data_IF_586056317197
#
_entry.id   IF_586056317197
#
_cell.length_a   1.000
_cell.length_b   1.000
_cell.length_c   1.000
_cell.angle_alpha   90.00
_cell.angle_beta   90.00
_cell.angle_gamma   90.00
#
_symmetry.space_group_name_H-M   'P 1'
#
loop_
_entity.id
_entity.type
_entity.pdbx_description
1 polymer ?
#
# COMPACT_ATOMS: atom_id res chain seq x y z
N UNK A 1 12.27 -24.14 18.42
CA UNK A 1 11.47 -22.76 17.61
C UNK A 1 10.57 -22.01 18.87
N UNK A 2 11.14 -20.84 18.71
CA UNK A 2 9.87 -19.52 19.68
C UNK A 2 9.41 -18.80 18.52
N UNK A 3 7.98 -18.09 18.79
CA UNK A 3 7.67 -17.35 17.88
C UNK A 3 7.82 -16.01 18.86
N UNK A 4 8.35 -15.10 17.85
CA UNK A 4 8.45 -13.87 18.62
C UNK A 4 7.09 -12.84 18.68
N UNK A 5 7.12 -12.71 19.61
CA UNK A 5 5.63 -12.06 20.50
C UNK A 5 5.66 -10.92 19.27
N UNK A 6 4.14 -10.07 18.96
CA UNK A 6 4.01 -9.15 18.05
C UNK A 6 2.42 -8.55 18.54
N UNK A 7 2.35 -6.85 18.39
CA UNK A 7 1.19 -6.51 18.79
C UNK A 7 0.25 -7.21 17.12
N UNK A 8 0.39 -7.39 16.77
CA UNK A 8 -0.45 -7.61 15.62
C UNK A 8 -1.21 -9.11 15.79
N UNK A 9 -2.10 -8.90 16.22
CA UNK A 9 -2.37 -10.62 16.47
C UNK A 9 -2.46 -11.65 15.66
N UNK A 10 -2.38 -11.42 14.03
CA UNK A 10 -1.99 -12.32 12.76
C UNK A 10 -0.62 -12.41 12.69
N UNK A 11 0.10 -11.52 12.89
CA UNK A 11 1.78 -11.83 12.13
C UNK A 11 2.42 -12.65 13.27
N UNK A 12 2.29 -13.97 12.70
CA UNK A 12 3.03 -14.81 14.04
C UNK A 12 4.34 -15.65 12.86
N UNK A 13 4.69 -14.58 11.90
CA UNK A 13 5.35 -15.03 11.22
C UNK A 13 6.94 -14.92 10.86
N UNK A 14 7.64 -14.02 12.17
CA UNK A 14 8.48 -14.36 12.63
C UNK A 14 8.91 -15.21 14.00
N UNK A 15 10.09 -15.91 13.94
CA UNK A 15 10.50 -16.96 15.01
C UNK A 15 11.91 -17.10 14.98
N UNK A 16 12.08 -17.69 16.04
CA UNK A 16 13.90 -17.72 16.16
C UNK A 16 14.36 -19.23 16.58
N UNK A 17 14.90 -20.05 16.10
CA UNK A 17 15.44 -20.90 16.76
C UNK A 17 16.79 -20.74 18.06
N UNK A 18 17.61 -21.78 18.12
CA UNK A 18 18.91 -21.51 18.56
C UNK A 18 20.37 -20.28 17.96
N UNK A 19 20.11 -20.53 16.67
CA UNK A 19 21.16 -19.73 15.59
C UNK A 19 20.70 -18.78 14.85
N UNK A 20 19.21 -18.87 14.81
CA UNK A 20 18.64 -17.83 13.40
C UNK A 20 17.26 -17.57 13.72
N UNK A 21 17.01 -16.57 12.80
CA UNK A 21 15.64 -15.85 12.73
C UNK A 21 15.21 -15.90 11.72
N UNK A 22 13.92 -16.36 11.87
CA UNK A 22 13.16 -16.79 10.73
C UNK A 22 11.83 -15.45 10.39
N UNK A 23 11.63 -15.58 9.21
CA UNK A 23 10.52 -15.07 8.78
C UNK A 23 10.01 -15.43 7.14
N UNK A 24 9.01 -16.22 7.67
CA UNK A 24 8.40 -17.22 6.44
C UNK A 24 9.01 -18.33 6.91
N UNK A 25 9.58 -18.56 4.88
CA UNK A 25 10.52 -19.83 4.80
C UNK A 25 12.19 -19.16 5.01
N UNK A 26 12.27 -17.81 5.39
CA UNK A 26 13.07 -17.45 4.95
C UNK A 26 14.19 -16.77 6.25
N UNK A 27 15.32 -16.93 6.23
CA UNK A 27 16.52 -16.38 7.54
C UNK A 27 17.10 -14.93 7.53
N UNK A 28 16.94 -14.34 8.30
CA UNK A 28 17.61 -13.07 8.26
C UNK A 28 18.39 -13.10 8.81
N UNK A 29 19.65 -12.95 8.08
CA UNK A 29 21.06 -13.94 8.85
C UNK A 29 21.61 -11.76 9.92
N UNK A 30 21.14 -10.80 9.52
CA UNK A 30 21.23 -10.06 10.35
C UNK A 30 21.16 -9.84 11.00
N UNK A 31 19.89 -10.06 11.98
CA UNK A 31 19.13 -10.65 13.23
C UNK A 31 19.96 -11.29 14.10
N UNK A 32 20.11 -10.74 15.46
CA UNK A 32 20.93 -12.16 16.62
C UNK A 32 19.11 -12.53 17.04
N UNK A 33 19.29 -13.63 17.16
CA UNK A 33 17.89 -14.50 17.49
C UNK A 33 17.82 -14.45 19.24
N UNK A 34 18.71 -14.32 19.98
CA UNK A 34 19.16 -13.90 21.14
C UNK A 34 18.84 -12.67 21.89
N UNK A 35 18.26 -11.61 20.70
CA UNK A 35 18.48 -10.61 20.91
C UNK A 35 17.02 -9.93 20.45
N UNK A 36 16.48 -10.70 19.53
CA UNK A 36 15.20 -9.87 19.05
C UNK A 36 14.02 -9.92 19.99
N UNK A 37 13.13 -8.91 19.33
CA UNK A 37 11.99 -8.55 19.75
C UNK A 37 11.31 -7.81 19.15
N UNK A 38 9.80 -7.81 19.26
CA UNK A 38 8.69 -7.04 18.09
C UNK A 38 8.92 -5.51 18.66
N UNK A 39 8.77 -4.38 18.44
CA UNK A 39 8.98 -3.04 18.29
C UNK A 39 6.90 -2.90 18.12
N UNK A 40 6.31 -3.73 17.75
CA UNK A 40 4.94 -3.58 16.96
C UNK A 40 4.74 -2.97 15.89
N UNK A 41 3.63 -3.33 15.12
CA UNK A 41 3.42 -2.93 13.71
C UNK A 41 4.30 -3.48 12.48
N UNK A 42 4.64 -4.56 12.77
CA UNK A 42 5.26 -5.72 12.04
C UNK A 42 6.79 -4.91 11.89
N UNK A 43 7.74 -4.40 13.09
CA UNK A 43 8.88 -3.70 13.16
C UNK A 43 9.42 -4.98 14.47
N UNK A 44 10.69 -5.47 13.80
CA UNK A 44 11.33 -6.41 14.68
C UNK A 44 12.80 -5.59 15.03
N UNK A 45 13.43 -5.94 15.94
CA UNK A 45 14.53 -5.11 15.91
C UNK A 45 15.76 -6.12 17.06
N UNK A 46 17.01 -6.12 17.00
CA UNK A 46 17.71 -6.91 18.04
C UNK A 46 19.05 -5.78 18.36
N UNK A 47 18.10 -4.31 18.79
CA UNK A 47 18.99 -3.18 19.35
C UNK A 47 20.39 -3.00 18.06
N UNK A 48 20.65 -3.76 17.06
CA UNK A 48 21.33 -3.29 16.23
C UNK A 48 21.38 -3.27 14.72
N UNK A 49 19.99 -4.18 14.26
CA UNK A 49 19.60 -4.08 13.07
C UNK A 49 18.01 -4.06 13.61
N UNK A 50 17.10 -3.70 12.37
CA UNK A 50 15.64 -3.28 12.16
C UNK A 50 15.49 -3.61 11.03
N UNK A 51 14.42 -4.50 10.90
CA UNK A 51 13.43 -4.81 9.99
C UNK A 51 11.76 -4.62 9.86
N UNK A 52 11.46 -4.15 9.21
CA UNK A 52 9.86 -4.25 8.95
C UNK A 52 9.27 -5.79 8.37
N UNK A 53 8.48 -6.83 8.41
CA UNK A 53 8.28 -7.65 8.20
C UNK A 53 6.55 -7.82 7.74
N UNK A 54 5.60 -7.76 6.62
CA UNK A 54 4.97 -7.93 5.86
C UNK A 54 4.31 -9.06 6.65
N UNK A 55 2.81 -8.94 7.52
CA UNK A 55 2.24 -9.85 8.07
C UNK A 55 1.16 -10.50 6.42
N UNK A 56 1.22 -9.81 5.41
CA UNK A 56 0.91 -10.24 4.24
C UNK A 56 1.87 -10.76 3.02
N UNK A 57 1.21 -11.98 2.32
CA UNK A 57 1.82 -12.12 1.33
C UNK A 57 1.68 -11.57 0.23
N UNK A 58 3.29 -11.82 -0.84
CA UNK A 58 2.94 -11.13 -2.31
C UNK A 58 3.17 -12.05 -3.02
N UNK A 59 2.62 -12.18 -4.39
CA UNK A 59 3.35 -12.91 -5.24
C UNK A 59 4.50 -12.88 -5.84
N UNK A 60 5.39 -13.87 -5.86
CA UNK A 60 6.97 -13.35 -6.10
C UNK A 60 6.85 -13.36 -7.77
N UNK A 61 7.09 -11.98 -8.10
CA UNK A 61 7.15 -11.46 -9.39
C UNK A 61 8.63 -11.99 -9.69
N UNK A 62 9.72 -12.66 -9.00
CA UNK A 62 11.29 -13.12 -9.27
C UNK A 62 11.04 -14.66 -9.91
N UNK A 63 9.63 -14.88 -9.80
CA UNK A 63 9.44 -16.56 -10.24
C UNK A 63 9.13 -16.52 -11.28
N UNK A 64 9.36 -17.34 -12.30
CA UNK A 64 9.08 -17.64 -13.85
C UNK A 64 8.24 -18.66 -13.19
N UNK A 65 7.40 -18.47 -14.96
CA UNK A 65 6.15 -19.71 -14.43
C UNK A 65 6.92 -21.11 -15.04
N UNK A 66 7.59 -21.02 -15.41
CA UNK A 66 8.30 -22.80 -15.54
C UNK A 66 9.03 -23.32 -14.46
N UNK A 67 9.53 -22.18 -13.55
CA UNK A 67 10.04 -22.61 -12.26
C UNK A 67 9.17 -23.01 -11.07
N UNK A 68 8.28 -21.81 -11.36
CA UNK A 68 6.98 -22.01 -10.60
C UNK A 68 6.11 -24.13 -10.77
N UNK A 69 6.53 -24.04 -12.17
CA UNK A 69 6.22 -25.45 -12.13
C UNK A 69 6.59 -26.50 -11.74
N UNK A 70 8.36 -26.49 -12.06
CA UNK A 70 9.32 -27.39 -11.42
C UNK A 70 9.05 -27.48 -10.40
N UNK A 71 9.59 -26.49 -9.31
CA UNK A 71 9.02 -26.37 -7.75
C UNK A 71 7.58 -26.99 -7.57
N UNK A 72 6.60 -26.78 -8.21
CA UNK A 72 5.36 -27.48 -8.23
C UNK A 72 5.30 -29.15 -7.91
N UNK A 73 6.14 -29.47 -9.10
CA UNK A 73 6.23 -31.24 -9.00
C UNK A 73 7.34 -31.43 -8.31
N UNK A 74 8.45 -30.70 -8.17
CA UNK A 74 8.96 -30.93 -7.04
C UNK A 74 8.43 -31.31 -5.39
N UNK A 75 7.51 -30.55 -5.05
CA UNK A 75 6.22 -30.66 -3.97
C UNK A 75 5.85 -31.22 -3.84
N UNK A 76 5.18 -31.97 -4.95
CA UNK A 76 4.24 -33.04 -5.26
C UNK A 76 5.28 -34.44 -4.91
N UNK A 77 6.30 -34.29 -5.19
CA UNK A 77 7.07 -35.41 -5.38
C UNK A 77 7.59 -35.51 -4.05
N UNK A 78 8.06 -34.98 -3.28
CA UNK A 78 9.44 -34.72 -2.01
C UNK A 78 8.75 -34.10 -0.83
N UNK A 79 7.50 -33.84 -1.01
CA UNK A 79 6.51 -32.60 0.10
C UNK A 79 8.18 -31.65 0.90
N UNK A 80 9.12 -31.61 0.58
CA UNK A 80 10.00 -31.02 1.38
C UNK A 80 9.80 -29.49 1.35
N UNK A 81 9.54 -28.74 0.30
CA UNK A 81 9.78 -27.54 0.20
C UNK A 81 8.54 -27.02 -0.74
N UNK A 82 8.07 -26.51 0.08
CA UNK A 82 6.15 -25.56 -0.61
C UNK A 82 6.84 -24.25 -1.74
N UNK A 83 6.36 -24.42 -3.02
CA UNK A 83 6.86 -23.58 -4.06
C UNK A 83 6.91 -22.17 -3.64
N UNK A 84 7.79 -21.53 -3.93
CA UNK A 84 7.73 -20.10 -3.92
C UNK A 84 6.88 -19.23 -4.45
N UNK A 85 5.86 -19.54 -4.82
CA UNK A 85 5.03 -18.67 -5.73
C UNK A 85 4.32 -17.47 -4.93
N UNK A 86 4.84 -17.57 -3.79
CA UNK A 86 4.21 -16.34 -2.52
C UNK A 86 4.99 -16.40 -1.56
N UNK A 87 5.96 -15.44 -1.47
CA UNK A 87 7.01 -14.94 -0.38
C UNK A 87 6.30 -13.74 0.41
N UNK A 88 6.67 -13.52 1.72
CA UNK A 88 6.31 -12.57 2.86
C UNK A 88 7.84 -11.00 2.40
N UNK A 89 7.10 -10.37 2.32
CA UNK A 89 8.15 -8.89 2.29
C UNK A 89 8.61 -8.50 3.36
N UNK A 90 10.30 -8.33 3.34
CA UNK A 90 10.70 -7.77 4.61
C UNK A 90 11.60 -6.80 3.96
N UNK A 91 12.03 -5.65 4.83
CA UNK A 91 12.56 -4.69 4.60
C UNK A 91 13.52 -4.40 5.29
N UNK A 92 14.68 -4.12 5.10
CA UNK A 92 16.00 -3.71 6.26
C UNK A 92 15.86 -1.89 6.47
N UNK A 93 15.51 -1.33 7.75
CA UNK A 93 15.23 -0.22 7.67
C UNK A 93 16.98 0.29 7.57
N UNK A 94 17.48 1.59 6.91
CA UNK A 94 19.11 1.94 6.33
C UNK A 94 18.68 3.03 7.30
N UNK A 95 18.41 3.02 8.94
CA UNK A 95 18.92 4.73 9.95
C UNK A 95 19.34 3.09 11.44
N UNK A 96 20.56 3.96 11.91
CA UNK A 96 21.43 3.45 13.03
C UNK A 96 20.76 4.15 14.48
N UNK A 97 19.69 5.21 14.35
CA UNK A 97 19.01 5.12 14.99
C UNK A 97 18.04 4.18 15.83
N UNK A 98 17.42 4.28 17.25
CA UNK A 98 16.35 3.52 17.75
C UNK A 98 15.02 3.78 17.03
N UNK A 99 14.52 3.00 16.72
CA UNK A 99 13.09 2.72 16.55
C UNK A 99 12.07 2.42 17.09
N UNK A 100 11.06 3.56 17.02
CA UNK A 100 9.25 3.16 17.95
C UNK A 100 8.49 3.06 16.95
N UNK A 101 7.52 2.32 17.05
CA UNK A 101 6.21 2.02 17.12
C UNK A 101 5.75 3.48 16.42
N UNK A 102 5.25 3.96 15.73
CA UNK A 102 4.26 5.15 15.49
C UNK A 102 2.87 4.66 15.79
N UNK A 103 2.11 5.72 17.00
CA UNK A 103 0.91 4.36 17.23
C UNK A 103 -0.64 4.52 16.40
N UNK A 104 -0.13 5.69 15.98
CA UNK A 104 -1.76 6.61 14.90
C UNK A 104 -1.86 5.88 13.71
N UNK A 105 -0.78 5.39 13.36
CA UNK A 105 -0.85 4.65 12.07
C UNK A 105 0.09 2.88 11.68
N UNK A 106 -1.19 2.45 11.59
CA UNK A 106 -0.35 0.55 11.26
C UNK A 106 0.62 0.67 10.24
N UNK A 107 1.73 -0.24 10.29
CA UNK A 107 3.22 -0.49 9.68
C UNK A 107 3.85 0.73 9.88
N UNK A 108 3.61 1.94 10.50
CA UNK A 108 4.22 3.07 10.50
C UNK A 108 5.07 2.74 11.81
N UNK A 109 6.79 3.03 11.79
CA UNK A 109 7.59 3.21 12.40
C UNK A 109 8.60 4.88 12.39
N UNK A 110 8.70 5.22 13.39
CA UNK A 110 9.98 6.70 13.59
C UNK A 110 11.27 6.15 14.52
N UNK A 111 12.01 7.09 13.81
CA UNK A 111 12.98 6.95 14.57
C UNK A 111 13.45 8.86 15.40
N UNK A 112 12.69 9.18 15.43
CA UNK A 112 12.59 10.57 15.88
C UNK A 112 12.82 11.62 15.03
N UNK A 113 13.20 11.26 14.02
CA UNK A 113 13.37 12.43 12.88
C UNK A 113 12.41 11.95 11.93
N UNK A 114 12.65 10.84 11.32
CA UNK A 114 11.82 10.50 10.13
C UNK A 114 10.84 9.50 10.39
N UNK A 115 9.87 9.25 9.73
CA UNK A 115 8.89 8.36 9.46
C UNK A 115 9.14 7.38 8.54
N UNK A 116 8.43 5.83 8.72
CA UNK A 116 8.94 4.71 8.04
C UNK A 116 7.77 4.72 7.65
N UNK A 117 6.78 3.94 6.30
CA UNK A 117 6.00 2.91 5.85
C UNK A 117 6.58 1.57 5.68
N UNK A 118 6.59 0.58 6.22
CA UNK A 118 6.70 -0.45 5.83
C UNK A 118 8.23 -0.87 5.72
N UNK A 119 9.35 -0.13 6.41
CA UNK A 119 10.47 0.02 6.42
C UNK A 119 11.02 0.75 5.88
N UNK A 120 10.34 1.61 4.63
CA UNK A 120 11.11 1.82 3.70
C UNK A 120 10.70 3.86 4.56
N UNK A 121 11.66 4.86 4.14
CA UNK A 121 11.32 6.33 4.76
C UNK A 121 10.77 7.28 4.18
N UNK A 122 9.04 8.09 4.61
CA UNK A 122 8.85 8.43 3.65
C UNK A 122 9.09 9.61 4.03
N UNK A 123 9.40 10.60 2.86
CA UNK A 123 10.16 11.57 2.35
C UNK A 123 9.97 12.80 2.64
N UNK A 124 10.07 13.75 3.67
CA UNK A 124 9.67 15.39 4.22
C UNK A 124 8.30 15.24 4.80
N UNK A 125 7.71 13.88 5.44
CA UNK A 125 6.83 13.74 5.84
C UNK A 125 7.04 14.05 7.20
N UNK A 126 5.60 15.10 7.43
CA UNK A 126 5.70 15.20 9.10
C UNK A 126 5.04 14.75 10.15
N UNK A 127 6.20 13.75 11.25
CA UNK A 127 5.23 13.01 12.28
C UNK A 127 4.31 13.33 12.83
N UNK A 128 3.76 14.61 13.10
CA UNK A 128 2.73 15.56 14.11
C UNK A 128 1.49 15.63 13.40
N UNK A 129 1.69 15.80 12.05
CA UNK A 129 0.30 16.38 11.49
C UNK A 129 -0.60 14.73 9.92
N UNK A 130 0.83 13.74 9.72
CA UNK A 130 0.34 12.79 9.13
C UNK A 130 -0.75 11.75 9.72
N UNK A 131 -1.70 11.82 8.49
CA UNK A 131 -3.01 11.08 8.96
C UNK A 131 -3.13 10.08 7.63
N UNK A 132 -4.14 8.81 7.98
CA UNK A 132 -4.51 7.96 7.06
C UNK A 132 -5.81 9.24 6.16
N UNK A 133 -6.10 9.35 4.84
CA UNK A 133 -7.67 9.84 4.64
C UNK A 133 -8.19 9.04 4.61
N UNK A 134 -9.15 9.30 5.21
CA UNK A 134 -10.79 8.78 5.47
C UNK A 134 -10.56 7.49 6.10
N UNK A 135 -9.52 7.19 6.40
CA UNK A 135 -8.86 5.45 6.79
C UNK A 135 -9.28 4.59 6.44
N UNK A 136 -8.93 4.71 4.93
CA UNK A 136 -9.21 3.88 3.73
C UNK A 136 -8.25 3.58 2.42
N UNK A 137 -8.02 2.35 2.36
CA UNK A 137 -6.70 2.17 1.50
C UNK A 137 -5.81 2.69 2.04
N UNK A 138 -4.69 3.06 1.03
CA UNK A 138 -3.12 3.68 1.70
C UNK A 138 -2.72 4.80 1.02
N UNK A 139 -3.63 5.65 1.32
CA UNK A 139 -3.59 6.83 0.67
C UNK A 139 -2.94 7.87 2.42
N UNK A 140 -2.26 8.86 2.38
CA UNK A 140 -1.76 9.70 3.61
C UNK A 140 -1.45 10.53 3.20
N UNK A 141 -1.86 11.99 4.24
CA UNK A 141 -1.21 13.37 4.11
C UNK A 141 -0.60 13.53 5.42
N UNK A 142 0.10 14.75 4.99
CA UNK A 142 0.61 15.77 5.87
C UNK A 142 0.04 17.53 5.68
N UNK A 143 0.08 18.30 6.87
CA UNK A 143 -0.14 19.34 6.16
C UNK A 143 -0.07 20.20 4.51
N UNK A 144 0.92 19.43 4.15
CA UNK A 144 1.70 20.11 3.35
C UNK A 144 1.57 19.01 2.06
N UNK A 145 1.58 17.68 2.01
CA UNK A 145 2.23 16.62 1.45
C UNK A 145 1.58 15.48 0.97
N UNK A 146 0.50 14.79 0.50
CA UNK A 146 -0.21 13.70 0.41
C UNK A 146 1.01 12.55 -0.44
N UNK A 147 0.85 11.62 0.39
CA UNK A 147 1.87 10.13 -0.15
C UNK A 147 0.10 8.90 -0.59
N UNK A 148 1.00 7.77 -1.32
CA UNK A 148 0.57 7.08 -1.79
C UNK A 148 1.38 5.74 -1.18
N UNK A 149 0.94 5.15 -0.13
CA UNK A 149 2.48 3.81 0.22
C UNK A 149 3.59 4.69 1.11
N UNK A 150 4.82 4.46 0.53
CA UNK A 150 5.84 5.22 0.79
C UNK A 150 6.71 6.12 -0.17
N UNK A 151 5.17 6.29 -1.38
CA UNK A 151 5.77 7.62 -2.66
C UNK A 151 4.77 9.06 -2.23
N UNK A 152 5.54 9.90 -2.82
CA UNK A 152 5.18 10.87 -2.30
C UNK A 152 4.03 11.62 -3.61
N UNK A 153 3.35 12.01 -4.06
CA UNK A 153 2.14 12.32 -4.91
C UNK A 153 2.46 13.55 -5.20
N UNK A 154 2.66 14.16 -6.85
CA UNK A 154 2.47 15.22 -7.33
C UNK A 154 1.42 16.29 -7.08
N UNK A 155 0.99 16.01 -5.60
CA UNK A 155 -0.19 17.41 -5.53
C UNK A 155 -0.02 17.35 -4.28
N UNK A 156 -0.39 18.84 -3.42
CA UNK A 156 -0.54 19.24 -2.54
C UNK A 156 -2.08 18.68 -1.76
N UNK A 157 -1.21 18.96 -0.06
CA UNK A 157 -2.88 18.54 0.58
C UNK A 157 -3.75 20.19 0.46
N UNK A 158 -4.84 19.84 -0.26
CA UNK A 158 -6.20 21.09 -0.29
C UNK A 158 -6.61 21.40 0.97
N UNK A 159 -6.88 20.22 2.03
CA UNK A 159 -7.64 19.96 3.09
C UNK A 159 -9.38 19.92 2.56
N UNK A 160 -9.25 19.26 1.44
CA UNK A 160 -10.22 18.83 0.51
C UNK A 160 -10.36 17.49 -0.20
N UNK A 161 -9.21 16.61 0.50
CA UNK A 161 -9.31 15.51 0.16
C UNK A 161 -10.16 14.40 0.16
N UNK A 162 -10.49 13.17 -0.56
CA UNK A 162 -11.42 12.12 0.19
C UNK A 162 -11.06 10.64 -0.76
N UNK A 163 -11.38 10.32 -0.18
CA UNK A 163 -11.27 8.19 -0.77
C UNK A 163 -12.68 7.92 -1.49
N UNK A 164 -12.51 8.01 -2.95
CA UNK A 164 -13.55 7.38 -4.28
C UNK A 164 -13.48 5.77 -3.69
N UNK A 165 -14.07 4.94 -3.40
CA UNK A 165 -14.06 3.41 -3.60
C UNK A 165 -14.73 2.58 -4.50
N UNK A 166 -14.13 1.85 -5.04
CA UNK A 166 -14.98 0.78 -5.84
C UNK A 166 -15.32 -0.59 -4.12
N UNK A 167 -16.28 -0.42 -4.02
CA UNK A 167 -16.04 -1.54 -2.70
C UNK A 167 -15.27 -3.10 -3.25
N UNK A 168 -14.36 -3.37 -2.61
CA UNK A 168 -13.30 -4.57 -2.65
C UNK A 168 -12.37 -4.57 -3.78
N UNK A 169 -12.36 -3.80 -4.30
CA UNK A 169 -11.20 -3.32 -5.54
C UNK A 169 -10.20 -2.33 -5.68
N UNK A 170 -10.12 -1.12 -6.02
CA UNK A 170 -9.98 0.00 -6.09
C UNK A 170 -10.18 1.27 -5.17
N UNK A 171 -9.48 1.95 -4.75
CA UNK A 171 -9.14 3.38 -4.15
C UNK A 171 -8.71 4.30 -4.92
N UNK A 172 -9.44 5.27 -5.20
CA UNK A 172 -9.10 6.97 -5.94
C UNK A 172 -8.63 7.73 -4.82
N UNK A 173 -7.57 8.75 -4.82
CA UNK A 173 -8.24 10.07 -4.37
C UNK A 173 -8.84 11.01 -5.07
N UNK A 174 -9.45 11.75 -4.56
CA UNK A 174 -9.83 12.57 -5.14
C UNK A 174 -9.67 13.83 -4.19
N UNK A 175 -9.25 15.05 -4.83
CA UNK A 175 -9.30 16.48 -4.70
C UNK A 175 -10.11 17.09 -4.65
N UNK A 176 -11.52 17.39 -4.10
CA UNK A 176 -12.51 18.27 -4.29
C UNK A 176 -12.26 19.93 -4.46
N UNK A 177 -11.21 20.62 -4.37
CA UNK A 177 -10.48 21.77 -4.42
C UNK A 177 -10.22 21.71 -6.54
N UNK A 178 -9.98 20.56 -6.48
CA UNK A 178 -8.55 20.86 -8.22
C UNK A 178 -9.46 20.21 -8.82
N UNK A 179 -10.26 18.99 -8.72
CA UNK A 179 -10.95 18.05 -9.46
C UNK A 179 -9.63 16.86 -9.83
N UNK A 180 -8.70 17.06 -9.40
CA UNK A 180 -7.76 15.90 -9.35
C UNK A 180 -7.92 14.82 -8.93
N UNK A 181 -7.69 13.52 -9.59
CA UNK A 181 -7.96 12.29 -9.38
C UNK A 181 -6.51 11.62 -9.17
N UNK A 182 -6.31 10.28 -8.66
CA UNK A 182 -5.06 9.66 -8.70
C UNK A 182 -5.97 7.78 -8.37
N UNK A 183 -5.20 7.39 -9.09
CA UNK A 183 -5.39 5.47 -8.39
C UNK A 183 -3.70 5.17 -8.39
N UNK A 184 -3.42 5.23 -6.79
CA UNK A 184 -1.94 4.97 -6.52
C UNK A 184 -1.28 5.65 -6.68
N UNK A 185 -0.32 5.40 -7.48
CA UNK A 185 0.86 6.56 -8.21
C UNK A 185 -0.13 7.41 -9.62
N UNK A 186 -0.85 6.65 -10.07
CA UNK A 186 -1.11 7.11 -11.70
C UNK A 186 -1.82 8.30 -11.37
N UNK A 187 -1.67 9.77 -11.57
CA UNK A 187 -2.26 10.40 -12.19
C UNK A 187 -3.32 11.00 -13.00
N UNK A 188 -4.71 10.58 -13.06
CA UNK A 188 -5.72 11.05 -14.42
C UNK A 188 -5.10 12.00 -15.03
N UNK A 189 -5.30 12.24 -16.62
CA UNK A 189 -5.14 13.28 -17.05
C UNK A 189 -5.18 15.12 -17.35
N UNK A 190 -4.50 16.01 -16.83
CA UNK A 190 -4.18 17.48 -15.90
C UNK A 190 -5.17 17.91 -17.17
N UNK A 191 -4.71 17.40 -18.70
CA UNK A 191 -5.35 18.41 -19.59
C UNK A 191 -7.00 18.39 -19.26
N UNK A 192 -7.63 16.85 -18.81
CA UNK A 192 -9.42 16.85 -18.91
C UNK A 192 -9.48 17.05 -17.25
N UNK A 193 -8.71 17.41 -16.49
CA UNK A 193 -9.56 17.87 -15.13
C UNK A 193 -9.58 19.74 -15.25
N UNK A 194 -10.46 19.46 -14.51
CA UNK A 194 -11.29 19.58 -13.16
C UNK A 194 -12.20 17.60 -13.98
N UNK A 195 -11.97 16.72 -12.59
CA UNK A 195 -12.90 15.59 -12.82
C UNK A 195 -14.30 15.89 -11.46
N UNK A 196 -15.41 15.04 -12.07
CA UNK A 196 -15.89 14.88 -10.85
C UNK A 196 -16.39 14.00 -10.75
N UNK A 197 -16.35 12.84 -9.88
CA UNK A 197 -16.97 11.34 -9.70
C UNK A 197 -18.32 11.57 -9.50
N UNK A 198 -19.07 10.77 -10.86
CA UNK A 198 -20.58 10.47 -11.29
C UNK A 198 -20.68 9.31 -9.95
N UNK A 199 -19.70 8.09 -9.96
CA UNK A 199 -20.33 7.02 -8.92
C UNK A 199 -19.82 5.99 -9.70
N UNK A 200 -20.23 4.78 -9.05
CA UNK A 200 -19.62 3.56 -9.96
C UNK A 200 -21.36 2.71 -10.40
N UNK A 201 -20.89 1.43 -11.66
CA UNK A 201 -22.15 1.27 -12.45
C UNK A 201 -22.01 0.01 -11.30
N UNK A 202 -23.10 -0.71 -10.66
CA UNK A 202 -23.30 -1.94 -9.71
C UNK A 202 -23.77 -3.01 -10.76
N UNK A 203 -24.04 -2.56 -11.75
CA UNK A 203 -24.23 -3.80 -12.56
C UNK A 203 -23.30 -4.40 -13.72
N UNK A 204 -22.45 -3.51 -13.91
CA UNK A 204 -21.40 -4.17 -14.55
C UNK A 204 -19.94 -3.70 -14.41
N UNK A 205 -19.58 -4.61 -13.39
CA UNK A 205 -18.51 -4.71 -13.01
C UNK A 205 -17.25 -3.57 -12.78
N UNK A 206 -17.21 -2.99 -11.53
CA UNK A 206 -16.18 -2.49 -11.11
C UNK A 206 -15.63 -1.45 -11.85
N UNK A 207 -16.04 -0.32 -12.45
CA UNK A 207 -15.88 0.73 -12.86
C UNK A 207 -16.21 2.36 -12.29
N UNK A 208 -15.35 3.47 -12.30
CA UNK A 208 -15.63 4.23 -11.28
C UNK A 208 -15.83 5.21 -12.61
N UNK A 209 -16.63 6.22 -12.81
CA UNK A 209 -17.11 7.02 -13.88
C UNK A 209 -16.90 8.33 -13.31
N UNK A 210 -16.03 9.21 -13.80
CA UNK A 210 -15.85 10.65 -13.79
C UNK A 210 -16.48 11.38 -15.13
N UNK A 211 -16.99 12.76 -14.88
CA UNK A 211 -17.19 13.21 -15.76
C UNK A 211 -15.99 14.86 -15.69
N UNK A 212 -15.21 15.00 -17.01
CA UNK A 212 -15.24 16.32 -17.34
C UNK A 212 -15.55 17.59 -18.53
N UNK A 213 -15.08 17.82 -18.84
CA UNK A 213 -15.64 19.00 -19.89
C UNK A 213 -15.57 18.27 -20.68
N UNK A 214 -14.27 17.19 -21.25
CA UNK A 214 -13.91 16.80 -22.55
C UNK A 214 -15.09 15.42 -23.00
N UNK A 215 -15.77 14.88 -21.35
CA UNK A 215 -16.87 13.91 -21.84
C UNK A 215 -16.57 13.10 -20.99
N UNK A 216 -16.68 11.69 -20.36
CA UNK A 216 -17.28 10.89 -20.00
C UNK A 216 -15.84 9.87 -19.62
N UNK A 217 -15.80 9.48 -18.75
CA UNK A 217 -14.16 8.69 -18.77
C UNK A 217 -14.31 7.33 -17.59
N UNK A 218 -13.55 6.42 -17.36
CA UNK A 218 -13.83 5.60 -16.21
C UNK A 218 -12.31 5.21 -15.96
N UNK A 219 -11.70 4.36 -15.14
CA UNK A 219 -10.82 3.63 -15.03
C UNK A 219 -10.84 1.94 -15.23
N UNK A 220 -9.53 2.09 -16.30
CA UNK A 220 -9.23 0.70 -16.71
C UNK A 220 -8.38 -0.20 -15.79
N UNK A 221 -9.01 -0.77 -15.18
CA UNK A 221 -7.68 -1.60 -13.97
C UNK A 221 -6.94 -2.87 -14.57
N UNK A 222 -7.77 -3.12 -16.03
CA UNK A 222 -6.42 -4.23 -16.43
C UNK A 222 -5.44 -3.26 -17.14
N UNK A 223 -5.67 -2.35 -17.66
CA UNK A 223 -4.89 -1.55 -18.34
C UNK A 223 -4.14 -0.13 -17.47
N UNK A 224 -4.83 -0.16 -16.13
CA UNK A 224 -4.30 0.72 -15.18
C UNK A 224 -3.89 2.12 -15.85
N UNK A 225 -5.34 2.61 -16.41
CA UNK A 225 -5.41 3.66 -16.86
C UNK A 225 -6.74 3.97 -16.95
N UNK A 226 -6.84 5.42 -17.49
CA UNK A 226 -8.14 6.10 -17.36
C UNK A 226 -8.64 6.37 -19.16
N UNK A 227 -9.75 5.61 -19.09
CA UNK A 227 -9.88 5.78 -21.04
C UNK A 227 -11.61 6.63 -21.07
N UNK A 228 -11.61 7.22 -21.59
CA UNK A 228 -12.85 7.74 -22.65
C UNK A 228 -13.98 6.81 -23.05
N UNK A 229 -15.12 7.51 -22.05
CA UNK A 229 -16.28 6.35 -22.46
C UNK A 229 -17.32 7.26 -23.70
N UNK A 230 -17.11 8.62 -23.56
CA UNK A 230 -17.96 8.89 -24.90
C UNK A 230 -18.10 10.29 -24.41
N UNK A 231 -18.68 11.34 -25.33
CA UNK A 231 -19.34 12.49 -24.77
C UNK A 231 -20.06 13.13 -23.67
N UNK A 232 -19.53 14.01 -23.22
CA UNK A 232 -20.52 14.10 -21.68
C UNK A 232 -21.74 14.84 -22.29
N UNK A 233 -23.44 14.29 -21.87
CA UNK A 233 -24.18 14.62 -22.29
C UNK A 233 -24.92 15.87 -21.73
N UNK A 234 -24.24 16.31 -20.70
CA UNK A 234 -24.56 17.50 -19.65
C UNK A 234 -23.85 18.70 -19.71
N UNK A 235 -23.23 19.10 -20.80
CA UNK A 235 -22.50 20.34 -21.22
C UNK A 235 -21.57 20.56 -19.92
N UNK A 236 -21.30 20.21 -19.40
CA UNK A 236 -20.50 19.79 -18.15
C UNK A 236 -21.14 20.22 -17.17
N UNK A 237 -22.51 19.97 -16.61
CA UNK A 237 -23.43 20.30 -15.60
C UNK A 237 -23.26 18.54 -15.23
N UNK A 238 -22.68 18.09 -14.08
CA UNK A 238 -22.72 17.01 -13.89
C UNK A 238 -23.83 16.52 -12.82
N UNK A 239 -24.17 17.90 -12.33
CA UNK A 239 -25.20 17.98 -10.99
C UNK A 239 -26.73 17.19 -11.53
N UNK A 240 -27.11 17.55 -12.51
CA UNK A 240 -28.00 16.27 -13.36
C UNK A 240 -28.06 15.26 -13.47
N UNK A 241 -26.68 14.59 -12.99
CA UNK A 241 -26.41 12.62 -12.97
C UNK A 241 -27.19 12.68 -11.77
N UNK A 242 -27.32 13.44 -10.78
CA UNK A 242 -27.07 12.89 -8.96
C UNK A 242 -28.39 12.74 -9.17
N UNK A 243 -29.29 14.01 -9.62
CA UNK A 243 -30.95 13.88 -9.10
C UNK A 243 -32.08 13.12 -10.06
N UNK A 244 -31.69 11.71 -10.06
CA UNK A 244 -32.86 11.25 -10.85
C UNK A 244 -32.35 9.96 -10.07
#
# INVERSE_FOLDING_TARGET
FKVVDTDISYNKCVAVDKNNVYFGNEIIKDLNPKAIYSIGNGYYSDGKSTYFCSNQSERNTDLSWPMEVIQSMEYIVSKDKKPQSYIYPYQKLATKRSIKKFDRLIYFATDGKNLYYKGKPLKNADANTIKNISGKGEFYCDVKNVYFKDEILPIKNSGQLEIVEIPQEDYFLYDRKTGEVFNGTYRFDEKSAPYEVIGNNSTHAHSMFFASKDGLYYYNSKRHRIERSGDNPFNGDVKALTDN
#
